data_IF_725776624549
#
_entry.id   IF_725776624549
#
_cell.length_a   1.000
_cell.length_b   1.000
_cell.length_c   1.000
_cell.angle_alpha   90.00
_cell.angle_beta   90.00
_cell.angle_gamma   90.00
#
_symmetry.space_group_name_H-M   'P 1'
#
loop_
_entity.id
_entity.type
_entity.pdbx_description
1 polymer ?
#
# COMPACT_ATOMS: atom_id res chain seq x y z
N UNK A 1 16.87 -12.05 2.45
CA UNK A 1 15.77 -12.64 1.73
C UNK A 1 15.38 -11.28 2.08
N UNK A 2 14.50 -10.72 0.26
CA UNK A 2 13.69 -9.70 0.62
C UNK A 2 11.90 -10.02 0.92
N UNK A 3 11.39 -10.14 1.49
CA UNK A 3 10.60 -10.48 1.67
C UNK A 3 9.45 -9.47 0.51
N UNK A 4 8.54 -10.22 -0.28
CA UNK A 4 7.71 -9.95 -1.19
C UNK A 4 6.08 -10.07 -1.24
N UNK A 5 5.20 -9.47 -1.21
CA UNK A 5 3.94 -9.70 -1.00
C UNK A 5 3.49 -10.82 -2.29
N UNK A 6 4.29 -11.45 -3.12
CA UNK A 6 3.59 -12.32 -3.66
C UNK A 6 3.82 -13.61 -2.92
N UNK A 7 4.25 -13.72 -1.60
CA UNK A 7 4.15 -14.79 -0.91
C UNK A 7 2.78 -14.48 -0.25
N UNK A 8 2.16 -15.66 -0.31
CA UNK A 8 0.28 -15.64 0.16
C UNK A 8 0.42 -15.70 1.80
N UNK A 9 1.40 -16.68 2.07
CA UNK A 9 1.29 -16.16 3.67
C UNK A 9 1.73 -15.00 4.41
N UNK A 10 3.00 -14.00 3.46
CA UNK A 10 3.35 -12.22 4.10
C UNK A 10 1.94 -11.77 3.51
N UNK A 11 1.61 -11.65 2.24
CA UNK A 11 0.34 -10.92 2.34
C UNK A 11 -0.94 -11.06 3.25
N UNK A 12 -1.03 -12.23 3.55
CA UNK A 12 -2.09 -12.42 4.19
C UNK A 12 -1.78 -12.05 5.57
N UNK A 13 -0.65 -12.11 6.35
CA UNK A 13 -0.23 -11.44 7.23
C UNK A 13 -0.02 -9.98 7.29
N UNK A 14 0.50 -9.55 6.16
CA UNK A 14 0.34 -8.18 6.06
C UNK A 14 -1.08 -7.20 6.01
N UNK A 15 -1.87 -8.20 5.28
CA UNK A 15 -3.57 -7.68 5.08
C UNK A 15 -4.29 -8.13 6.34
N UNK A 16 -3.72 -9.04 7.27
CA UNK A 16 -4.47 -8.74 8.48
C UNK A 16 -4.10 -8.00 9.76
N UNK A 17 -2.50 -7.85 10.07
CA UNK A 17 -1.93 -6.35 10.70
C UNK A 17 -2.29 -5.20 10.05
N UNK A 18 -2.12 -4.67 8.87
CA UNK A 18 -2.78 -3.44 8.36
C UNK A 18 -4.65 -3.15 9.07
N UNK A 19 -5.07 -4.45 8.65
CA UNK A 19 -6.16 -4.61 9.37
C UNK A 19 -6.87 -4.34 10.58
N UNK A 20 -6.17 -5.15 11.30
CA UNK A 20 -6.13 -4.78 13.18
C UNK A 20 -5.96 -3.51 13.39
N UNK A 21 -4.60 -2.77 13.14
CA UNK A 21 -4.04 -1.71 13.20
C UNK A 21 -5.15 -0.08 12.90
N UNK A 22 -5.43 -0.57 11.62
CA UNK A 22 -6.63 0.29 11.34
C UNK A 22 -7.95 0.53 11.89
N UNK A 23 -8.39 -0.52 12.26
CA UNK A 23 -9.30 -1.20 13.06
C UNK A 23 -8.72 -0.14 15.20
N UNK A 24 -7.72 -0.76 15.35
CA UNK A 24 -7.32 -0.19 16.65
C UNK A 24 -7.04 1.65 16.39
N UNK A 25 -6.95 1.85 15.15
CA UNK A 25 -6.98 3.32 15.41
C UNK A 25 -8.37 3.93 14.91
N UNK A 26 -9.92 3.55 14.76
CA UNK A 26 -11.08 3.58 14.45
C UNK A 26 -11.44 3.92 13.73
N UNK A 27 -10.51 3.68 12.32
CA UNK A 27 -10.67 3.66 11.01
C UNK A 27 -12.68 2.82 10.31
N UNK A 28 -13.03 1.80 11.50
CA UNK A 28 -13.65 0.88 10.92
C UNK A 28 -14.86 1.14 12.10
N UNK A 29 -14.74 1.77 13.38
CA UNK A 29 -16.29 2.28 13.72
C UNK A 29 -17.45 2.53 12.79
N UNK A 30 -17.13 3.37 11.69
CA UNK A 30 -18.16 3.01 10.88
C UNK A 30 -18.14 2.40 9.63
N UNK A 31 -18.73 1.72 8.89
CA UNK A 31 -18.60 0.79 7.73
C UNK A 31 -18.66 1.84 6.88
N UNK A 32 -17.78 1.89 5.92
CA UNK A 32 -17.39 2.11 4.62
C UNK A 32 -17.88 0.93 3.36
N UNK A 33 -18.24 1.33 2.28
CA UNK A 33 -17.91 1.28 1.04
C UNK A 33 -16.52 0.99 0.49
N UNK A 34 -16.54 -0.61 0.14
CA UNK A 34 -15.13 -1.27 -0.84
C UNK A 34 -14.61 0.42 -1.50
N UNK A 35 -15.89 0.32 -2.31
CA UNK A 35 -15.69 2.04 -3.49
C UNK A 35 -14.96 3.35 -3.20
N UNK A 36 -14.87 3.53 -1.56
CA UNK A 36 -15.08 4.49 -0.65
C UNK A 36 -13.60 4.44 -0.35
N UNK A 37 -12.92 2.90 0.53
CA UNK A 37 -11.87 2.75 0.87
C UNK A 37 -10.88 2.35 -0.30
N UNK A 38 -11.13 1.75 -1.39
CA UNK A 38 -10.76 2.16 -2.75
C UNK A 38 -10.37 3.52 -3.12
N UNK A 39 -11.21 4.55 -3.50
CA UNK A 39 -10.89 5.81 -3.76
C UNK A 39 -9.98 6.67 -2.38
N UNK A 40 -9.75 6.42 -1.18
CA UNK A 40 -9.23 6.72 -0.17
C UNK A 40 -7.28 5.83 -0.77
N UNK A 41 -7.33 4.83 -1.43
CA UNK A 41 -6.06 4.17 -1.72
C UNK A 41 -5.53 5.02 -2.84
N UNK A 42 -6.64 5.16 -3.99
CA UNK A 42 -6.36 6.33 -5.15
C UNK A 42 -5.79 7.91 -4.91
N UNK A 43 -5.83 8.40 -3.52
CA UNK A 43 -5.89 9.21 -3.27
C UNK A 43 -4.48 9.30 -2.68
N UNK A 44 -3.98 8.75 -2.41
CA UNK A 44 -2.23 8.14 -1.79
C UNK A 44 -1.11 8.07 -3.35
N UNK A 45 -1.83 7.52 -4.12
CA UNK A 45 -1.40 7.46 -5.94
C UNK A 45 -1.41 8.77 -6.13
N UNK A 46 -2.78 9.48 -5.90
CA UNK A 46 -2.21 11.30 -6.66
C UNK A 46 -1.00 11.65 -5.54
N UNK A 47 -1.27 11.62 -4.58
CA UNK A 47 -0.25 12.27 -3.50
C UNK A 47 1.34 11.96 -3.90
N UNK A 48 1.83 10.40 -4.29
CA UNK A 48 2.76 9.93 -5.05
C UNK A 48 3.02 11.16 -6.47
N UNK A 49 2.10 10.94 -7.31
CA UNK A 49 2.06 11.65 -8.19
C UNK A 49 2.68 13.20 -7.96
N UNK A 50 2.11 14.37 -6.76
CA UNK A 50 2.22 15.53 -6.66
C UNK A 50 4.12 15.49 -5.86
N UNK A 51 4.07 14.31 -5.12
CA UNK A 51 5.67 13.95 -4.66
C UNK A 51 6.82 13.90 -6.16
N UNK A 52 6.08 13.61 -6.87
CA UNK A 52 6.98 12.92 -8.35
C UNK A 52 7.38 14.35 -8.89
N UNK A 53 6.26 15.05 -8.87
CA UNK A 53 6.53 16.74 -9.66
C UNK A 53 6.82 17.48 -8.77
N UNK A 54 7.04 17.51 -7.13
CA UNK A 54 8.20 18.23 -6.65
C UNK A 54 9.49 17.75 -6.68
N UNK A 55 9.69 16.47 -7.09
CA UNK A 55 10.89 15.79 -7.26
C UNK A 55 11.49 15.15 -5.66
N UNK A 56 9.88 14.60 -4.87
CA UNK A 56 10.20 14.30 -3.33
C UNK A 56 10.71 12.54 -3.59
N UNK A 57 11.98 12.40 -3.76
CA UNK A 57 11.99 10.71 -3.66
C UNK A 57 12.92 10.99 -2.20
N UNK A 58 12.38 9.75 -1.90
CA UNK A 58 12.97 9.43 0.24
C UNK A 58 14.38 8.67 -0.23
N UNK A 59 14.96 7.91 -0.94
CA UNK A 59 16.36 7.71 -1.87
C UNK A 59 17.14 7.60 -0.17
N UNK A 60 16.74 6.21 0.95
CA UNK A 60 17.49 6.17 1.38
C UNK A 60 18.36 5.14 1.52
N UNK A 61 19.77 5.72 2.13
CA UNK A 61 20.82 4.58 1.80
C UNK A 61 20.92 3.86 3.56
N UNK A 62 21.46 2.92 3.45
CA UNK A 62 21.83 1.45 4.61
C UNK A 62 21.47 2.18 6.16
N UNK A 63 22.43 3.14 6.33
CA UNK A 63 22.41 3.93 7.72
C UNK A 63 21.77 4.29 8.29
N UNK A 64 21.04 5.55 7.13
CA UNK A 64 19.49 6.01 7.31
C UNK A 64 18.16 4.79 7.46
N UNK A 65 17.92 4.11 7.19
CA UNK A 65 17.01 2.79 7.14
C UNK A 65 17.66 1.95 8.76
N UNK A 66 19.00 1.86 8.64
CA UNK A 66 19.22 1.32 10.08
C UNK A 66 18.92 2.17 11.51
N UNK A 67 19.35 3.71 10.93
CA UNK A 67 18.46 4.45 12.05
C UNK A 67 16.93 4.59 12.13
N UNK A 68 16.50 4.83 11.09
CA UNK A 68 15.33 4.78 11.31
C UNK A 68 14.32 3.19 11.82
N UNK A 69 15.05 1.95 11.83
CA UNK A 69 15.03 0.98 12.53
C UNK A 69 14.80 0.82 14.01
N UNK A 70 15.96 1.21 14.18
CA UNK A 70 16.20 1.09 15.85
C UNK A 70 16.09 2.40 16.79
N UNK A 71 15.58 3.37 16.20
CA UNK A 71 15.16 4.48 16.94
C UNK A 71 13.30 4.38 17.53
N UNK A 72 12.70 5.36 18.40
CA UNK A 72 11.41 4.83 18.34
C UNK A 72 10.80 6.45 19.40
N UNK A 73 9.19 5.98 19.31
CA UNK A 73 8.86 7.07 19.95
C UNK A 73 8.59 8.56 19.12
N UNK A 74 8.92 9.07 19.58
CA UNK A 74 8.98 10.83 18.93
C UNK A 74 10.48 11.22 18.72
N UNK A 75 11.42 10.58 18.80
CA UNK A 75 13.00 10.74 17.67
C UNK A 75 12.08 10.47 16.22
N UNK A 76 11.81 8.85 16.65
CA UNK A 76 11.28 8.20 15.09
C UNK A 76 10.72 9.35 14.50
N UNK A 77 9.24 9.31 14.80
CA UNK A 77 8.30 10.37 14.58
C UNK A 77 9.31 11.63 13.90
N UNK A 78 9.85 12.55 14.40
CA UNK A 78 11.08 13.52 13.68
C UNK A 78 11.61 12.96 12.45
N UNK A 79 12.50 11.91 12.74
CA UNK A 79 13.15 11.28 11.82
C UNK A 79 12.36 10.90 10.33
N UNK A 80 11.16 10.26 10.53
CA UNK A 80 10.10 9.98 9.72
C UNK A 80 10.11 11.28 8.83
N UNK A 81 9.72 12.28 9.44
CA UNK A 81 8.68 13.86 8.81
C UNK A 81 10.01 13.91 8.09
N UNK A 82 11.20 13.77 8.64
CA UNK A 82 12.64 14.43 8.00
C UNK A 82 12.70 13.83 6.23
N UNK A 83 12.63 12.48 6.79
CA UNK A 83 13.55 11.52 5.59
C UNK A 83 12.52 11.12 4.43
N UNK A 84 11.90 10.85 5.05
CA UNK A 84 10.35 9.65 4.63
C UNK A 84 8.80 10.35 4.27
N UNK A 85 8.61 11.08 5.00
CA UNK A 85 7.60 11.75 4.56
C UNK A 85 7.38 12.63 3.46
N UNK A 86 5.86 12.35 2.99
CA UNK A 86 5.50 12.74 2.00
C UNK A 86 6.54 12.87 0.58
N UNK A 87 7.16 11.47 0.40
CA UNK A 87 7.80 11.26 -0.91
C UNK A 87 7.20 9.86 -1.74
N UNK A 88 7.34 9.87 -2.54
CA UNK A 88 6.46 9.09 -3.75
C UNK A 88 6.82 7.48 -3.26
N UNK A 89 8.17 7.29 -2.22
CA UNK A 89 7.83 5.78 -1.87
C UNK A 89 6.91 5.83 -0.40
N UNK A 90 6.82 7.07 0.50
CA UNK A 90 6.08 6.95 1.35
C UNK A 90 4.77 7.26 0.70
N UNK A 91 3.98 7.22 -0.16
CA UNK A 91 2.53 7.60 -1.07
C UNK A 91 2.31 6.10 -1.27
N UNK A 92 2.85 5.63 -2.18
CA UNK A 92 3.11 4.28 -2.36
C UNK A 92 2.71 3.51 -1.75
N UNK A 93 3.92 2.74 -0.52
CA UNK A 93 3.36 2.35 0.91
C UNK A 93 2.03 2.68 1.22
N UNK A 94 1.87 4.14 1.31
CA UNK A 94 0.35 3.94 1.87
C UNK A 94 -0.78 3.47 1.42
N UNK A 95 -0.80 3.93 -0.12
CA UNK A 95 -1.95 3.48 -0.81
C UNK A 95 -2.05 1.38 -0.49
N UNK A 96 -0.69 0.73 -1.11
CA UNK A 96 -0.94 -0.79 -0.19
C UNK A 96 -0.91 -0.58 0.85
N UNK A 97 -0.80 0.01 1.97
CA UNK A 97 -1.10 -0.31 3.12
C UNK A 97 -3.07 0.17 3.51
N UNK A 98 -3.17 0.81 2.82
CA UNK A 98 -4.50 0.83 2.56
C UNK A 98 -5.71 -0.31 1.50
N UNK A 99 -5.27 -0.93 0.72
CA UNK A 99 -5.41 -1.70 0.13
C UNK A 99 -5.28 -2.83 0.89
N UNK A 100 -4.14 -3.32 1.75
CA UNK A 100 -4.10 -4.53 2.48
C UNK A 100 -4.61 -4.37 3.89
N UNK A 101 -5.58 -3.15 3.97
CA UNK A 101 -6.57 -3.16 5.28
C UNK A 101 -7.61 -3.35 4.70
N UNK A 102 -7.97 -3.12 3.61
CA UNK A 102 -9.33 -3.37 2.84
C UNK A 102 -9.22 -5.16 2.58
N UNK A 103 -8.06 -5.55 1.64
CA UNK A 103 -7.91 -7.06 2.09
C UNK A 103 -8.23 -7.85 3.29
N UNK A 104 -7.68 -7.42 4.33
CA UNK A 104 -8.01 -7.96 5.62
C UNK A 104 -9.05 -7.93 5.70
N UNK A 105 -10.09 -7.07 5.78
CA UNK A 105 -11.50 -6.28 6.33
C UNK A 105 -12.36 -7.67 5.46
N UNK A 106 -11.80 -8.14 3.94
CA UNK A 106 -12.51 -8.63 3.07
C UNK A 106 -12.47 -10.36 3.85
N UNK A 107 -11.68 -10.10 4.17
CA UNK A 107 -10.69 -11.88 4.59
C UNK A 107 -11.49 -12.17 5.99
N UNK A 108 -11.63 -11.11 6.61
CA UNK A 108 -12.25 -11.41 8.36
C UNK A 108 -13.53 -11.16 8.01
N UNK A 109 -14.12 -10.58 7.28
CA UNK A 109 -15.89 -10.64 6.79
C UNK A 109 -15.81 -11.70 5.97
N UNK A 110 -15.15 -12.70 5.51
CA UNK A 110 -15.62 -13.62 4.66
C UNK A 110 -16.44 -13.54 3.33
N UNK A 111 -16.52 -12.37 3.16
CA UNK A 111 -16.61 -11.78 1.59
C UNK A 111 -16.16 -12.10 0.74
N UNK A 112 -14.93 -12.83 0.80
CA UNK A 112 -14.07 -13.45 -0.08
C UNK A 112 -14.31 -15.01 0.74
N UNK A 113 -14.00 -15.79 -0.48
CA UNK A 113 -14.72 -17.18 -0.40
C UNK A 113 -13.05 -18.36 0.23
N UNK A 114 -12.18 -17.94 0.11
CA UNK A 114 -10.85 -18.48 0.45
C UNK A 114 -9.56 -17.55 0.66
N UNK A 115 -8.92 -18.22 1.68
CA UNK A 115 -7.75 -17.79 1.99
C UNK A 115 -6.76 -17.79 0.84
N UNK A 116 -6.22 -16.66 0.63
CA UNK A 116 -5.26 -16.26 -0.72
C UNK A 116 -4.26 -17.41 -0.37
N UNK A 117 -4.19 -18.09 -1.45
CA UNK A 117 -3.07 -18.81 -1.66
C UNK A 117 -2.43 -18.73 -2.61
N UNK A 118 -0.86 -19.38 -3.43
CA UNK A 118 -0.17 -18.64 -4.81
C UNK A 118 -0.62 -19.34 -5.74
N UNK A 119 -1.95 -20.26 -5.78
CA UNK A 119 -2.73 -20.16 -7.56
C UNK A 119 -3.56 -19.20 -7.73
N UNK A 120 -4.12 -18.62 -6.69
CA UNK A 120 -5.13 -17.62 -6.75
C UNK A 120 -4.33 -16.33 -6.62
N UNK A 121 -2.99 -16.03 -6.40
CA UNK A 121 -2.23 -15.04 -6.83
C UNK A 121 -1.61 -15.41 -8.22
N UNK A 122 -1.30 -16.17 -8.46
CA UNK A 122 -0.87 -16.64 -9.96
C UNK A 122 -1.73 -16.33 -11.70
N UNK A 123 -3.41 -16.12 -11.12
CA UNK A 123 -4.25 -16.14 -11.74
C UNK A 123 -4.08 -14.35 -11.90
N UNK A 124 -4.05 -13.80 -11.18
CA UNK A 124 -3.72 -12.09 -10.85
C UNK A 124 -2.53 -11.87 -11.66
N UNK A 125 -1.18 -12.62 -11.64
CA UNK A 125 -0.19 -12.22 -12.62
C UNK A 125 -0.44 -12.01 -13.97
N UNK A 126 0.17 -11.46 -15.00
CA UNK A 126 0.69 -11.42 -16.61
C UNK A 126 -0.58 -10.38 -16.97
N UNK A 127 -0.91 -9.19 -16.71
CA UNK A 127 -2.08 -8.30 -16.78
C UNK A 127 -1.69 -7.23 -16.69
N UNK A 128 0.36 -6.82 -15.84
CA UNK A 128 0.99 -5.42 -16.08
C UNK A 128 1.48 -5.65 -17.32
N UNK A 129 1.35 -5.15 -18.17
CA UNK A 129 2.57 -4.88 -19.79
C UNK A 129 3.86 -4.68 -18.29
N UNK A 130 5.12 -5.16 -18.54
CA UNK A 130 6.28 -4.41 -18.42
C UNK A 130 6.23 -3.61 -18.48
N UNK A 131 7.35 -2.06 -17.49
CA UNK A 131 6.89 -0.84 -17.77
C UNK A 131 7.92 -0.87 -18.57
N UNK A 132 7.36 0.32 -19.82
CA UNK A 132 8.71 0.76 -20.80
C UNK A 132 9.35 1.42 -20.33
N UNK A 133 10.97 1.13 -20.55
CA UNK A 133 11.65 2.35 -20.38
C UNK A 133 11.50 3.95 -20.47
N UNK A 134 11.64 4.92 -19.41
CA UNK A 134 11.22 6.08 -19.63
C UNK A 134 9.50 6.43 -19.71
N UNK A 135 8.56 5.42 -19.10
CA UNK A 135 7.82 5.54 -19.13
C UNK A 135 6.68 6.31 -17.93
N UNK A 136 6.13 7.43 -18.05
CA UNK A 136 6.05 8.46 -17.14
C UNK A 136 5.52 7.63 -15.52
N UNK A 137 5.74 7.84 -14.57
CA UNK A 137 4.98 7.37 -13.53
C UNK A 137 3.39 7.81 -13.27
N UNK A 138 3.00 8.75 -13.77
CA UNK A 138 1.27 8.69 -14.12
C UNK A 138 0.37 7.75 -15.00
N UNK A 139 1.44 7.74 -15.89
CA UNK A 139 0.39 7.10 -16.79
C UNK A 139 0.08 5.15 -16.00
N UNK A 140 1.95 5.58 -15.51
CA UNK A 140 1.79 3.81 -14.64
C UNK A 140 0.52 3.62 -13.53
N UNK A 141 0.29 4.88 -12.96
CA UNK A 141 -0.41 4.82 -11.67
C UNK A 141 -2.03 4.69 -12.47
N UNK A 142 -2.25 5.55 -13.49
CA UNK A 142 -3.34 5.31 -14.41
C UNK A 142 -3.96 4.50 -15.01
N UNK A 143 -2.83 3.37 -15.34
CA UNK A 143 -3.71 1.95 -15.40
C UNK A 143 -3.99 1.39 -14.33
N UNK A 144 -2.92 1.31 -13.29
CA UNK A 144 -3.15 0.90 -12.25
C UNK A 144 -4.79 1.13 -11.74
N UNK A 145 -5.17 2.48 -11.62
CA UNK A 145 -6.22 3.01 -10.96
C UNK A 145 -7.46 2.11 -11.98
N UNK A 146 -7.25 2.11 -13.67
CA UNK A 146 -8.39 2.22 -14.45
C UNK A 146 -8.71 0.86 -14.35
N UNK A 147 -7.45 -0.42 -14.16
CA UNK A 147 -7.52 -1.54 -14.04
C UNK A 147 -8.86 -2.31 -13.06
N UNK A 148 -7.52 -1.27 -11.66
CA UNK A 148 -8.51 -1.77 -10.51
C UNK A 148 -10.31 -1.68 -10.67
N UNK A 149 -10.33 -0.59 -11.33
CA UNK A 149 -11.74 0.12 -10.99
C UNK A 149 -12.76 -0.54 -11.92
N UNK A 150 -12.19 -1.28 -13.34
CA UNK A 150 -12.70 -2.08 -14.07
C UNK A 150 -13.05 -3.39 -13.19
N UNK A 151 -12.30 -3.74 -12.44
CA UNK A 151 -12.90 -5.14 -11.80
C UNK A 151 -14.03 -5.05 -10.48
N UNK A 152 -13.77 -3.47 -10.21
CA UNK A 152 -15.24 -3.00 -9.13
C UNK A 152 -16.31 -2.70 -10.00
N UNK A 153 -16.34 -2.53 -11.10
CA UNK A 153 -17.06 -2.06 -11.97
C UNK A 153 -17.85 -3.09 -12.53
N UNK A 154 -17.11 -4.11 -12.79
CA UNK A 154 -18.27 -5.35 -13.53
C UNK A 154 -18.32 -6.27 -12.27
N UNK A 155 -18.23 -5.91 -10.90
CA UNK A 155 -19.04 -6.81 -10.12
C UNK A 155 -17.99 -8.23 -10.02
N UNK A 156 -17.15 -8.50 -10.51
CA UNK A 156 -15.84 -9.18 -10.40
C UNK A 156 -15.40 -8.99 -9.76
N UNK A 157 -14.73 -10.76 -8.66
CA UNK A 157 -14.56 -10.58 -7.04
C UNK A 157 -13.41 -9.29 -6.74
N UNK A 158 -14.36 -8.96 -5.71
CA UNK A 158 -13.33 -7.47 -5.39
C UNK A 158 -12.41 -7.81 -4.49
N UNK A 159 -11.57 -9.04 -4.18
CA UNK A 159 -10.30 -9.03 -4.32
C UNK A 159 -9.49 -9.43 -5.36
N UNK A 160 -9.77 -9.53 -6.10
CA UNK A 160 -9.33 -9.88 -7.43
C UNK A 160 -8.35 -8.08 -7.79
N UNK A 161 -9.52 -6.78 -8.11
CA UNK A 161 -8.86 -5.97 -8.01
C UNK A 161 -8.01 -5.32 -6.88
N UNK A 162 -8.35 -5.48 -5.74
CA UNK A 162 -7.22 -5.46 -4.96
C UNK A 162 -5.66 -5.84 -5.03
N UNK A 163 -5.71 -7.26 -5.13
CA UNK A 163 -4.54 -8.06 -5.13
C UNK A 163 -4.27 -7.45 -6.44
N UNK A 164 -4.64 -7.42 -7.60
CA UNK A 164 -4.49 -6.51 -8.86
C UNK A 164 -3.47 -5.34 -8.25
N UNK A 165 -4.12 -4.23 -8.00
CA UNK A 165 -3.50 -3.25 -7.40
C UNK A 165 -2.18 -3.46 -6.45
N UNK A 166 -2.47 -4.17 -5.63
CA UNK A 166 -1.43 -4.27 -5.02
C UNK A 166 -0.20 -5.13 -5.13
N UNK A 167 0.00 -5.89 -6.05
CA UNK A 167 1.03 -6.18 -7.02
C UNK A 167 1.56 -5.79 -8.25
N UNK A 168 0.66 -4.91 -8.41
CA UNK A 168 1.23 -3.78 -9.68
C UNK A 168 1.89 -2.60 -8.97
N UNK A 169 1.53 -1.97 -7.68
CA UNK A 169 2.39 -0.97 -7.46
C UNK A 169 3.66 -1.59 -6.58
N UNK A 170 3.65 -3.37 -6.09
CA UNK A 170 4.75 -4.02 -6.03
C UNK A 170 5.76 -4.14 -7.32
N UNK A 171 5.45 -4.62 -8.02
CA UNK A 171 6.08 -4.70 -9.37
C UNK A 171 6.60 -3.18 -10.32
N UNK A 172 5.48 -1.93 -9.81
CA UNK A 172 6.16 -0.55 -10.39
C UNK A 172 7.19 0.09 -9.30
N UNK A 173 7.36 -0.90 -7.66
CA UNK A 173 8.11 -0.37 -7.05
C UNK A 173 9.68 -0.95 -7.18
N UNK A 174 9.83 -2.17 -7.96
CA UNK A 174 10.93 -2.81 -8.37
C UNK A 174 11.10 -2.06 -9.25
N UNK A 175 10.16 -2.00 -10.18
CA UNK A 175 10.78 -0.82 -11.58
C UNK A 175 12.00 0.40 -11.39
N UNK A 176 11.33 0.58 -10.19
CA UNK A 176 11.71 2.35 -9.90
C UNK A 176 12.60 1.83 -8.36
N UNK A 177 13.19 0.64 -8.75
CA UNK A 177 13.97 0.25 -7.18
C UNK A 177 13.88 0.69 -5.69
N UNK A 178 12.68 0.63 -5.78
CA UNK A 178 11.90 1.33 -4.26
C UNK A 178 12.05 -0.30 -3.89
N UNK A 179 12.10 -0.47 -2.27
CA UNK A 179 11.86 -1.58 -1.33
C UNK A 179 10.38 -1.42 -0.94
N UNK A 180 9.70 -1.60 -1.51
CA UNK A 180 8.31 -1.06 -0.71
C UNK A 180 8.37 -1.68 0.59
N UNK A 181 8.34 -2.91 0.68
CA UNK A 181 8.68 -3.48 2.20
C UNK A 181 9.13 -2.61 2.89
N UNK A 182 10.10 -2.01 3.29
CA UNK A 182 10.94 -1.20 3.98
C UNK A 182 10.33 -0.37 4.56
N UNK A 183 9.61 0.29 2.72
CA UNK A 183 8.77 1.93 3.03
C UNK A 183 7.42 1.53 3.85
N UNK A 184 6.60 0.11 3.75
CA UNK A 184 5.53 -0.52 4.39
C UNK A 184 6.02 -0.42 6.01
N UNK A 185 6.83 -0.89 6.34
CA UNK A 185 7.06 -1.30 7.39
C UNK A 185 7.86 0.75 8.46
N UNK A 186 8.36 0.88 7.56
CA UNK A 186 8.46 2.52 7.89
C UNK A 186 7.13 3.46 8.46
N UNK A 187 6.32 2.99 7.76
CA UNK A 187 4.97 3.72 7.62
C UNK A 187 4.20 3.23 8.94
N UNK A 188 4.21 1.77 8.71
CA UNK A 188 3.18 1.06 9.93
C UNK A 188 4.08 1.71 10.91
N UNK A 189 5.24 1.64 11.41
CA UNK A 189 5.95 2.73 12.42
C UNK A 189 5.27 4.10 13.28
N UNK A 190 5.00 4.85 11.81
CA UNK A 190 4.96 5.87 11.69
C UNK A 190 3.52 6.04 12.41
N UNK A 191 2.64 5.57 11.61
CA UNK A 191 1.12 5.41 12.38
C UNK A 191 0.71 5.14 13.39
N UNK A 192 1.74 3.95 13.83
CA UNK A 192 1.21 3.81 15.68
C UNK A 192 1.67 5.00 16.40
N UNK A 193 2.33 5.74 16.30
CA UNK A 193 2.65 6.76 16.67
C UNK A 193 1.77 8.66 16.92
N UNK A 194 0.83 7.89 15.48
CA UNK A 194 -0.26 9.13 15.17
C UNK A 194 -1.78 8.60 16.48
N UNK A 195 -2.13 10.10 16.56
CA UNK A 195 -3.11 9.77 17.00
C UNK A 195 -4.81 8.98 16.57
N UNK A 196 -5.62 8.44 16.97
CA UNK A 196 -6.89 7.86 16.61
C UNK A 196 -7.09 8.24 14.68
N UNK A 197 -7.74 8.20 13.96
CA UNK A 197 -8.32 8.25 12.69
C UNK A 197 -6.92 9.17 12.37
N UNK A 198 -5.51 9.47 12.81
CA UNK A 198 -5.08 10.32 12.64
C UNK A 198 -5.18 11.70 12.19
N UNK A 199 -6.18 11.82 13.19
CA UNK A 199 -6.45 13.29 13.05
C UNK A 199 -7.83 13.93 11.60
N UNK A 200 -8.04 12.69 11.05
CA UNK A 200 -9.02 12.68 9.72
C UNK A 200 -10.02 12.77 10.48
N UNK A 201 -11.21 13.02 9.72
CA UNK A 201 -13.16 12.97 9.90
C UNK A 201 -12.62 10.92 9.46
N UNK A 202 -12.34 10.62 8.64
CA UNK A 202 -12.59 9.05 8.48
C UNK A 202 -11.39 8.35 7.80
#
# INVERSE_FOLDING_TARGET
MTYKLYNADILNRYAKDCHERAVAKGFWDEPHSVGHNLMLAFGELHEAIEADRLGKWAKLDPDTIDTLQRIEGAPYAQEFLREVKDTVEDELADAVIRLLDLLGWLLKTKRTTEILNENDLSKVYGILDTPRPGEELTLLLLRIVADTSGYWRLGLLREKGILYAIKSLEQLCDHLGIDLMTHIELKLKYNATRPALHGKKY
#
